data_IF_470321930569
#
_entry.id   IF_470321930569
#
_cell.length_a   1.000
_cell.length_b   1.000
_cell.length_c   1.000
_cell.angle_alpha   90.00
_cell.angle_beta   90.00
_cell.angle_gamma   90.00
#
_symmetry.space_group_name_H-M   'P 1'
#
loop_
_entity.id
_entity.type
_entity.pdbx_description
1 polymer ?
#
# COMPACT_ATOMS: atom_id res chain seq x y z
N UNK A 1 -1.80 -4.94 22.24
CA UNK A 1 -1.78 -5.58 21.15
C UNK A 1 -3.48 -5.96 21.48
N UNK A 2 -4.01 -5.49 19.73
CA UNK A 2 -5.80 -5.62 19.84
C UNK A 2 -6.01 -6.56 18.64
N UNK A 3 -6.27 -7.99 19.45
CA UNK A 3 -7.58 -8.55 18.22
C UNK A 3 -8.44 -8.42 18.00
N UNK A 4 -9.57 -8.01 19.05
CA UNK A 4 -11.03 -7.52 18.89
C UNK A 4 -10.85 -6.68 17.27
N UNK A 5 -11.92 -7.20 16.27
CA UNK A 5 -11.69 -6.63 15.18
C UNK A 5 -11.69 -7.33 14.34
N UNK A 6 -10.64 -8.08 14.76
CA UNK A 6 -9.94 -9.59 13.38
C UNK A 6 -10.42 -11.11 13.44
N UNK A 7 -9.76 -11.94 12.58
CA UNK A 7 -10.41 -12.82 12.30
C UNK A 7 -10.17 -13.78 13.78
N UNK A 8 -10.60 -14.79 14.01
CA UNK A 8 -10.57 -15.15 14.87
C UNK A 8 -8.92 -16.88 15.10
N UNK A 9 -8.56 -17.01 16.08
CA UNK A 9 -7.55 -17.85 15.88
C UNK A 9 -7.54 -19.06 14.86
N UNK A 10 -8.53 -19.74 15.17
CA UNK A 10 -9.07 -21.27 13.93
C UNK A 10 -8.51 -20.52 12.54
N UNK A 11 -9.18 -19.36 12.34
CA UNK A 11 -8.84 -18.53 10.85
C UNK A 11 -7.67 -18.18 10.19
N UNK A 12 -6.86 -18.19 11.14
CA UNK A 12 -5.18 -18.00 10.92
C UNK A 12 -4.81 -18.66 10.39
N UNK A 13 -3.93 -18.49 8.97
CA UNK A 13 -3.41 -19.57 8.31
C UNK A 13 -1.93 -19.57 9.02
N UNK A 14 -1.63 -21.24 9.02
CA UNK A 14 0.04 -21.88 9.32
C UNK A 14 0.96 -21.04 8.19
N UNK A 15 2.22 -21.46 8.64
CA UNK A 15 3.21 -21.06 7.92
C UNK A 15 3.57 -21.95 6.81
N UNK A 16 3.07 -23.23 6.79
CA UNK A 16 3.22 -24.19 5.43
C UNK A 16 2.77 -24.27 4.48
N UNK A 17 1.20 -22.96 4.34
CA UNK A 17 0.51 -23.12 3.52
C UNK A 17 1.05 -22.07 2.27
N UNK A 18 1.16 -22.25 1.06
CA UNK A 18 1.85 -21.72 -0.31
C UNK A 18 0.99 -21.30 -1.31
N UNK A 19 -1.01 -21.36 -1.17
CA UNK A 19 -1.55 -21.02 -1.51
C UNK A 19 -1.87 -19.53 -1.55
N UNK A 20 -2.72 -19.03 -2.26
CA UNK A 20 -3.30 -17.55 -2.47
C UNK A 20 -4.51 -17.38 -2.20
N UNK A 21 -5.29 -17.82 -1.27
CA UNK A 21 -7.50 -17.80 -0.99
C UNK A 21 -7.65 -15.98 -1.28
N UNK A 22 -8.57 -15.87 -1.37
CA UNK A 22 -9.84 -14.49 -1.53
C UNK A 22 -9.64 -14.23 -0.05
N UNK A 23 -8.74 -12.92 -0.14
CA UNK A 23 -9.01 -12.45 1.81
C UNK A 23 -10.62 -12.13 1.37
N UNK A 24 -10.95 -12.57 2.73
CA UNK A 24 -12.69 -12.42 3.51
C UNK A 24 -13.13 -10.97 3.48
N UNK A 25 -14.28 -10.82 2.79
CA UNK A 25 -14.66 -9.68 2.05
C UNK A 25 -14.87 -8.84 3.42
N UNK A 26 -14.57 -7.62 3.26
CA UNK A 26 -15.14 -6.57 4.36
C UNK A 26 -13.97 -5.71 4.89
N UNK A 27 -13.70 -4.90 6.07
CA UNK A 27 -12.75 -4.52 6.35
C UNK A 27 -12.23 -5.00 8.06
N UNK A 28 -11.12 -5.26 8.19
CA UNK A 28 -10.61 -5.63 9.08
C UNK A 28 -9.71 -4.73 10.09
N UNK A 29 -9.92 -4.45 11.11
CA UNK A 29 -9.25 -3.72 11.91
C UNK A 29 -9.38 -3.56 13.45
N UNK A 30 -8.41 -3.06 14.66
CA UNK A 30 -9.21 -3.25 15.84
C UNK A 30 -10.06 -2.12 16.56
N UNK A 31 -11.16 -2.84 16.77
CA UNK A 31 -12.42 -2.38 16.25
C UNK A 31 -12.80 -2.08 17.91
N UNK A 32 -12.36 -1.36 18.64
CA UNK A 32 -12.10 -0.96 20.21
C UNK A 32 -12.69 0.14 20.21
N UNK A 33 -12.74 0.82 21.82
CA UNK A 33 -13.29 2.37 22.04
C UNK A 33 -12.31 3.12 21.45
N UNK A 34 -12.39 4.40 21.21
CA UNK A 34 -11.57 5.16 20.36
C UNK A 34 -10.42 5.57 21.64
N UNK A 35 -11.10 5.67 22.89
CA UNK A 35 -9.92 6.36 23.77
C UNK A 35 -9.31 4.88 24.75
N UNK A 36 -9.36 3.67 24.25
CA UNK A 36 -8.87 2.89 24.72
C UNK A 36 -7.20 2.56 24.73
N UNK A 37 -6.21 2.03 25.24
CA UNK A 37 -4.92 2.68 25.30
C UNK A 37 -3.89 2.17 24.56
N UNK A 38 -4.61 0.72 24.25
CA UNK A 38 -4.25 -0.03 22.75
C UNK A 38 -4.20 -0.01 21.29
N UNK A 39 -3.21 0.31 20.63
CA UNK A 39 -3.11 0.86 19.30
C UNK A 39 -3.83 2.18 18.90
N UNK A 40 -3.66 3.11 19.85
CA UNK A 40 -4.39 4.68 19.66
C UNK A 40 -3.53 4.93 18.63
N UNK A 41 -2.69 4.90 17.54
CA UNK A 41 -2.75 5.00 16.02
C UNK A 41 -3.03 4.51 15.09
N UNK A 42 -4.25 3.46 15.44
CA UNK A 42 -5.12 2.68 14.64
C UNK A 42 -6.09 3.03 13.43
N UNK A 43 -6.34 2.82 12.67
CA UNK A 43 -7.74 3.21 11.61
C UNK A 43 -9.00 3.87 12.82
N UNK A 44 -9.38 3.22 13.50
CA UNK A 44 -10.16 3.66 13.97
C UNK A 44 -10.54 5.35 14.64
N UNK A 45 -9.01 5.78 15.10
CA UNK A 45 -8.60 6.98 15.08
C UNK A 45 -8.20 8.03 13.79
N UNK A 46 -8.53 7.66 12.59
CA UNK A 46 -7.68 8.58 11.42
C UNK A 46 -8.40 9.12 11.26
N UNK A 47 -8.16 10.50 11.67
CA UNK A 47 -8.93 12.31 11.63
C UNK A 47 -9.87 12.07 10.18
N UNK A 48 -10.72 12.33 10.48
CA UNK A 48 -11.74 12.75 9.13
C UNK A 48 -11.26 13.78 8.75
N UNK A 49 -11.23 14.08 6.78
CA UNK A 49 -10.79 14.97 5.99
C UNK A 49 -11.39 16.46 6.06
N UNK A 50 -12.40 15.93 5.86
CA UNK A 50 -13.92 16.90 5.88
C UNK A 50 -14.40 17.09 7.04
N UNK A 51 -14.58 16.39 8.28
CA UNK A 51 -15.06 16.82 9.46
C UNK A 51 -14.38 17.09 10.40
N UNK A 52 -13.68 18.14 10.93
CA UNK A 52 -12.88 18.60 12.02
C UNK A 52 -13.19 18.33 13.40
N UNK A 53 -12.45 17.47 14.01
CA UNK A 53 -12.62 16.73 15.41
C UNK A 53 -13.67 15.22 15.15
N UNK A 54 -13.83 14.57 13.99
CA UNK A 54 -14.15 13.53 13.81
C UNK A 54 -13.41 12.45 13.55
N UNK A 55 -13.38 11.42 14.23
CA UNK A 55 -12.46 10.39 14.02
C UNK A 55 -12.94 9.16 12.84
N UNK A 56 -13.07 8.29 12.30
CA UNK A 56 -13.46 7.28 12.05
C UNK A 56 -12.33 6.16 10.86
N UNK A 57 -12.74 4.70 11.39
CA UNK A 57 -12.07 3.89 10.44
C UNK A 57 -12.42 3.84 8.97
N UNK A 58 -13.74 4.28 8.57
CA UNK A 58 -13.57 4.51 6.89
C UNK A 58 -14.25 5.65 6.36
N UNK A 59 -14.45 5.84 5.16
CA UNK A 59 -14.60 7.27 4.61
C UNK A 59 -15.93 7.15 4.56
N UNK A 60 -16.94 6.57 4.07
CA UNK A 60 -18.07 6.22 4.47
C UNK A 60 -18.54 6.55 5.87
N UNK A 61 -17.90 6.11 6.86
CA UNK A 61 -18.07 6.40 8.28
C UNK A 61 -17.75 8.25 8.50
N UNK A 62 -17.01 8.32 8.02
CA UNK A 62 -16.14 10.15 8.02
C UNK A 62 -17.38 11.08 7.62
N UNK A 63 -18.12 10.53 6.44
CA UNK A 63 -19.04 11.38 5.57
C UNK A 63 -20.16 10.84 6.20
N UNK A 64 -20.89 9.90 6.94
CA UNK A 64 -22.19 10.17 8.15
C UNK A 64 -22.15 10.82 8.93
N UNK A 65 -23.38 10.82 9.83
CA UNK A 65 -23.31 11.50 10.62
C UNK A 65 -23.72 10.71 11.57
N UNK A 66 -23.48 8.82 11.65
CA UNK A 66 -23.14 8.01 12.73
C UNK A 66 -21.66 7.77 12.98
N UNK A 67 -22.13 7.60 14.96
CA UNK A 67 -20.94 7.99 15.22
C UNK A 67 -20.09 6.19 15.60
N UNK A 68 -18.57 5.91 15.72
CA UNK A 68 -18.24 4.94 15.68
C UNK A 68 -18.63 4.00 16.72
N UNK A 69 -19.06 2.56 16.64
CA UNK A 69 -19.61 1.68 17.40
C UNK A 69 -18.40 0.94 18.25
N UNK A 70 -17.79 0.93 18.85
CA UNK A 70 -17.27 -0.08 19.11
C UNK A 70 -17.90 -1.73 19.79
N UNK A 71 -16.55 -2.85 19.04
CA UNK A 71 -17.50 -4.50 19.86
C UNK A 71 -17.68 -4.42 21.12
N UNK A 72 -16.77 -4.17 21.85
CA UNK A 72 -16.86 -4.15 23.19
C UNK A 72 -16.32 -2.88 23.90
N UNK A 73 -15.97 -3.29 25.33
CA UNK A 73 -15.51 -2.37 26.54
C UNK A 73 -13.95 -1.69 26.27
N UNK A 74 -13.01 -2.71 25.51
CA UNK A 74 -11.84 -2.74 25.12
C UNK A 74 -10.96 -3.32 25.46
N UNK A 75 -11.50 -4.71 26.59
CA UNK A 75 -11.14 -5.22 26.68
C UNK A 75 -11.29 -7.06 25.66
N UNK A 76 -10.44 -7.70 25.83
CA UNK A 76 -10.66 -8.80 24.48
C UNK A 76 -11.04 -10.41 24.92
N UNK A 77 -11.21 -9.89 26.91
CA UNK A 77 -11.61 -11.41 27.28
C UNK A 77 -13.30 -12.20 27.49
N UNK A 78 -14.04 -11.41 26.93
CA UNK A 78 -15.40 -11.63 27.07
C UNK A 78 -15.65 -12.78 26.04
N UNK A 79 -15.13 -14.29 26.15
CA UNK A 79 -15.76 -15.11 26.00
C UNK A 79 -16.75 -15.48 24.04
N UNK A 80 -16.77 -14.67 23.70
CA UNK A 80 -16.94 -14.27 22.56
C UNK A 80 -15.94 -15.19 21.42
N UNK A 81 -15.33 -15.75 20.77
CA UNK A 81 -14.62 -15.83 19.80
C UNK A 81 -13.84 -14.62 19.11
N UNK A 82 -15.00 -13.92 18.75
CA UNK A 82 -14.52 -12.31 18.34
C UNK A 82 -14.71 -10.94 19.20
N UNK A 83 -14.54 -11.61 20.11
CA UNK A 83 -14.67 -11.12 21.58
C UNK A 83 -15.62 -9.37 21.16
N UNK A 84 -17.07 -10.03 20.72
CA UNK A 84 -17.72 -9.04 20.23
C UNK A 84 -19.26 -9.22 21.30
N UNK A 85 -19.69 -7.72 22.14
CA UNK A 85 -21.01 -7.62 22.35
C UNK A 85 -21.76 -6.91 21.91
N UNK A 86 -21.30 -5.98 21.02
CA UNK A 86 -22.93 -5.10 20.09
C UNK A 86 -23.42 -6.36 18.96
N UNK A 87 -23.09 -7.14 18.84
CA UNK A 87 -23.80 -8.03 17.52
C UNK A 87 -23.16 -7.85 16.26
N UNK A 88 -22.28 -6.84 16.12
CA UNK A 88 -21.42 -6.50 14.88
C UNK A 88 -21.02 -7.64 14.34
N UNK A 89 -20.88 -7.73 12.87
CA UNK A 89 -19.83 -8.41 12.44
C UNK A 89 -18.77 -7.93 12.39
N UNK A 90 -17.53 -9.74 12.74
CA UNK A 90 -15.74 -9.50 11.70
C UNK A 90 -16.45 -10.27 10.38
N UNK A 91 -15.34 -9.36 9.72
CA UNK A 91 -15.37 -8.21 9.38
C UNK A 91 -16.26 -7.49 9.41
N UNK A 92 -16.17 -6.11 9.18
CA UNK A 92 -17.07 -5.41 9.06
C UNK A 92 -17.84 -5.39 7.90
N UNK A 93 -19.13 -4.99 7.50
CA UNK A 93 -19.19 -5.30 5.93
C UNK A 93 -18.96 -4.02 5.18
N UNK A 94 -18.41 -3.53 4.12
CA UNK A 94 -18.61 -2.62 3.41
C UNK A 94 -19.80 -2.23 2.88
N UNK A 95 -20.79 -1.30 3.09
CA UNK A 95 -21.73 -0.75 2.21
C UNK A 95 -21.78 0.58 1.81
N UNK A 96 -22.25 0.57 0.21
CA UNK A 96 -22.79 -0.90 -0.08
C UNK A 96 -21.50 -1.63 -0.23
N UNK A 97 -21.41 -2.85 -0.73
CA UNK A 97 -20.28 -3.50 -0.77
C UNK A 97 -19.73 -3.10 -1.96
N UNK A 98 -18.57 -2.43 -2.07
CA UNK A 98 -18.22 -3.29 -3.52
C UNK A 98 -18.19 -3.94 -4.13
N UNK A 99 -18.67 -4.17 -5.34
CA UNK A 99 -18.30 -5.72 -6.01
C UNK A 99 -16.82 -5.91 -5.17
N UNK A 100 -16.50 -7.76 -5.50
CA UNK A 100 -14.91 -7.89 -4.60
C UNK A 100 -14.64 -7.73 -5.89
N UNK A 101 -13.51 -6.72 -6.35
CA UNK A 101 -13.17 -5.74 -7.69
C UNK A 101 -12.25 -6.81 -7.05
N UNK A 102 -12.16 -8.06 -7.98
CA UNK A 102 -10.74 -8.13 -8.81
C UNK A 102 -11.13 -6.99 -9.35
N UNK A 103 -10.21 -5.92 -8.94
CA UNK A 103 -9.62 -5.09 -10.16
C UNK A 103 -8.93 -5.61 -11.07
N UNK A 104 -9.47 -6.06 -12.08
CA UNK A 104 -8.68 -5.98 -13.28
C UNK A 104 -7.41 -5.06 -13.36
N UNK A 105 -6.58 -5.84 -12.97
CA UNK A 105 -5.61 -5.07 -13.03
C UNK A 105 -5.53 -4.70 -14.56
N UNK A 106 -6.20 -3.79 -15.45
CA UNK A 106 -5.42 -2.68 -16.20
C UNK A 106 -4.04 -2.31 -16.12
N UNK A 107 -3.39 -3.76 -16.15
CA UNK A 107 -2.24 -3.44 -16.52
C UNK A 107 -1.88 -1.91 -17.52
N UNK A 108 -1.60 -1.28 -16.73
CA UNK A 108 -1.56 0.58 -17.46
C UNK A 108 -0.60 -0.22 -19.16
N UNK A 109 -0.82 -0.30 -20.08
CA UNK A 109 -0.53 -0.74 -21.60
C UNK A 109 1.17 0.25 -20.98
N UNK A 110 2.53 -0.70 -21.14
CA UNK A 110 3.50 -0.50 -20.70
C UNK A 110 4.06 1.08 -20.90
N UNK A 111 4.11 2.21 -20.11
CA UNK A 111 4.79 3.15 -21.39
C UNK A 111 5.58 3.17 -22.67
N UNK A 112 5.33 3.11 -23.57
CA UNK A 112 6.13 3.08 -24.94
C UNK A 112 7.89 3.18 -24.24
N UNK A 113 8.57 2.33 -24.08
CA UNK A 113 9.75 2.23 -23.98
C UNK A 113 10.24 2.80 -25.22
N UNK A 114 10.82 4.07 -25.37
CA UNK A 114 11.72 4.67 -26.10
C UNK A 114 13.15 3.41 -26.34
N UNK A 115 13.14 2.82 -27.27
CA UNK A 115 14.65 2.13 -26.65
C UNK A 115 15.17 2.94 -28.60
N UNK A 116 16.33 2.82 -27.90
CA UNK A 116 17.61 4.04 -28.90
C UNK A 116 18.65 2.94 -29.17
N UNK A 117 18.64 2.68 -30.99
CA UNK A 117 20.03 1.99 -30.85
C UNK A 117 21.49 2.78 -30.86
N UNK A 118 22.19 2.10 -29.69
CA UNK A 118 23.24 2.95 -29.60
C UNK A 118 24.59 1.91 -30.71
N UNK A 119 25.69 2.54 -31.08
CA UNK A 119 26.45 1.92 -32.11
C UNK A 119 27.56 2.12 -31.34
N UNK A 120 28.41 1.33 -30.68
CA UNK A 120 28.90 1.14 -29.51
C UNK A 120 30.87 1.40 -30.29
N UNK A 121 30.93 1.53 -32.11
CA UNK A 121 31.72 2.15 -32.82
C UNK A 121 32.05 2.86 -32.60
N UNK A 122 30.64 3.85 -32.86
CA UNK A 122 30.81 5.22 -32.94
C UNK A 122 30.67 6.28 -31.89
N UNK A 123 29.65 5.44 -31.08
CA UNK A 123 29.11 6.36 -29.93
C UNK A 123 27.82 7.22 -30.29
N UNK A 124 27.32 6.83 -31.88
CA UNK A 124 25.76 7.75 -31.74
C UNK A 124 24.71 6.96 -31.63
N UNK A 125 23.70 7.67 -30.62
CA UNK A 125 22.16 7.21 -30.87
C UNK A 125 21.66 8.05 -31.19
N UNK A 126 19.81 7.38 -31.62
CA UNK A 126 18.86 8.40 -31.65
C UNK A 126 18.41 9.03 -30.92
N UNK A 127 18.30 10.17 -30.34
CA UNK A 127 17.38 10.64 -29.09
C UNK A 127 15.49 10.39 -29.08
N UNK A 128 15.16 10.33 -27.95
CA UNK A 128 13.96 10.20 -28.30
C UNK A 128 12.68 11.66 -29.36
N UNK A 129 14.08 12.42 -28.89
CA UNK A 129 13.46 13.53 -30.16
C UNK A 129 13.85 13.52 -31.30
N UNK A 130 14.38 12.39 -31.87
CA UNK A 130 14.61 12.32 -33.47
C UNK A 130 15.74 12.78 -33.77
N UNK A 131 16.74 12.92 -32.82
CA UNK A 131 18.03 14.13 -32.93
C UNK A 131 19.55 13.32 -33.67
N UNK A 132 20.29 13.11 -33.25
CA UNK A 132 21.30 12.29 -33.44
C UNK A 132 22.29 13.38 -32.84
N UNK A 133 22.90 11.95 -31.47
CA UNK A 133 23.65 12.57 -30.19
C UNK A 133 24.84 11.63 -30.58
N UNK A 134 25.72 11.46 -30.14
CA UNK A 134 27.35 11.16 -29.55
C UNK A 134 27.72 11.24 -28.42
N UNK A 135 28.04 10.35 -27.88
CA UNK A 135 28.34 9.73 -26.58
C UNK A 135 29.89 8.96 -26.27
N UNK A 136 30.72 9.57 -26.94
CA UNK A 136 32.08 9.40 -27.22
C UNK A 136 33.20 8.97 -26.01
N UNK A 137 32.71 9.02 -24.92
CA UNK A 137 32.85 8.42 -23.93
C UNK A 137 32.64 6.92 -23.27
N UNK A 138 31.39 6.15 -24.21
CA UNK A 138 31.41 5.06 -24.10
C UNK A 138 31.83 4.32 -25.33
N UNK A 139 31.93 4.88 -26.36
CA UNK A 139 32.37 3.94 -27.63
C UNK A 139 33.90 3.08 -27.98
N UNK A 140 34.97 3.59 -26.50
CA UNK A 140 36.33 2.97 -26.75
C UNK A 140 36.05 2.56 -25.09
N UNK A 141 36.91 1.03 -25.14
CA UNK A 141 37.41 0.77 -23.80
C UNK A 141 38.42 1.81 -23.58
N UNK A 142 38.56 3.18 -22.75
CA UNK A 142 39.79 4.16 -22.48
C UNK A 142 40.25 3.01 -21.48
N UNK A 143 41.53 3.18 -22.36
CA UNK A 143 42.68 2.52 -21.03
C UNK A 143 43.16 2.89 -19.90
N UNK A 144 42.50 3.68 -19.10
CA UNK A 144 42.56 4.41 -17.91
C UNK A 144 40.77 4.30 -17.03
N UNK A 145 40.51 3.15 -16.37
CA UNK A 145 39.79 3.16 -15.40
C UNK A 145 39.41 4.40 -14.85
N UNK A 146 38.06 5.03 -15.15
CA UNK A 146 37.48 6.01 -14.46
C UNK A 146 37.22 5.61 -12.47
N UNK A 147 38.35 6.21 -11.78
CA UNK A 147 37.61 6.34 -10.87
C UNK A 147 36.42 6.94 -9.68
N UNK A 148 35.52 6.63 -9.50
CA UNK A 148 34.16 7.38 -9.16
C UNK A 148 34.79 8.51 -8.41
N UNK A 149 35.66 9.09 -8.10
CA UNK A 149 35.97 10.44 -7.39
C UNK A 149 35.54 11.35 -8.92
N UNK A 150 36.74 10.97 -9.90
CA UNK A 150 36.26 11.54 -11.30
C UNK A 150 34.53 11.84 -11.51
N UNK A 151 33.79 11.19 -11.20
CA UNK A 151 32.18 11.67 -11.44
C UNK A 151 31.87 12.84 -10.49
N UNK A 152 32.65 13.23 -9.30
CA UNK A 152 31.77 14.20 -8.59
C UNK A 152 32.55 15.55 -8.84
N UNK A 153 33.38 15.53 -9.85
CA UNK A 153 33.94 16.99 -10.71
C UNK A 153 33.62 17.20 -11.68
N UNK A 154 33.08 18.15 -11.83
CA UNK A 154 32.31 18.36 -13.41
C UNK A 154 33.82 18.54 -14.30
N UNK A 155 33.59 18.01 -15.72
CA UNK A 155 34.45 18.03 -16.68
C UNK A 155 34.98 19.23 -17.43
N UNK A 156 36.31 19.49 -16.69
CA UNK A 156 36.91 20.27 -17.97
C UNK A 156 36.73 20.14 -19.39
N UNK A 157 36.43 21.41 -19.83
CA UNK A 157 36.24 21.70 -21.25
C UNK A 157 38.07 21.64 -21.92
#
# INVERSE_FOLDING_TARGET
>A
MCNTGFLPPQQIRVQSYEDYPDRPPGDLYCRIPQDAPFNVRGVRNTPCETKPGKRAPTVQMCESEADYIPLNDGTAWKGDPNATSTGQSVPQPRTPLPPAAAVPFDTPSPPPIAAAEYDPITGEYIGPDGKHYRQGDLARPQEQEKTWQTLLVPPTS
#
